data_IF_790341884572
#
_entry.id   IF_790341884572
#
_cell.length_a   1.000
_cell.length_b   1.000
_cell.length_c   1.000
_cell.angle_alpha   90.00
_cell.angle_beta   90.00
_cell.angle_gamma   90.00
#
_symmetry.space_group_name_H-M   'P 1'
#
loop_
_entity.id
_entity.type
_entity.pdbx_description
1 polymer ?
#
# COMPACT_ATOMS: atom_id res chain seq x y z
N UNK A 1 -13.68 -8.59 -4.86
CA UNK A 1 -14.37 -6.95 -5.12
C UNK A 1 -15.23 -6.82 -5.17
N UNK A 2 -15.50 -6.23 -3.63
CA UNK A 2 -17.12 -5.85 -3.24
C UNK A 2 -17.41 -4.65 -3.34
N UNK A 3 -18.77 -4.98 -3.89
CA UNK A 3 -19.63 -3.57 -4.14
C UNK A 3 -20.67 -3.35 -3.01
N UNK A 4 -20.25 -2.14 -2.40
CA UNK A 4 -20.68 -1.50 -1.44
C UNK A 4 -21.07 0.01 -1.97
N UNK A 5 -22.07 0.61 -2.30
CA UNK A 5 -22.49 2.31 -2.01
C UNK A 5 -22.03 2.99 -2.99
N UNK A 6 -21.92 2.78 -3.95
CA UNK A 6 -21.63 3.49 -5.37
C UNK A 6 -20.28 4.27 -5.38
N UNK A 7 -19.76 4.31 -4.34
CA UNK A 7 -18.46 5.14 -4.24
C UNK A 7 -17.01 4.29 -4.58
N UNK A 8 -16.80 3.93 -5.95
CA UNK A 8 -15.64 3.16 -6.58
C UNK A 8 -14.38 3.26 -5.50
N UNK A 9 -14.26 2.74 -4.58
CA UNK A 9 -12.84 2.86 -3.64
C UNK A 9 -11.91 1.95 -4.42
N UNK A 10 -11.16 3.08 -5.49
CA UNK A 10 -9.95 3.02 -6.10
C UNK A 10 -9.09 3.01 -4.84
N UNK A 11 -8.21 1.40 -5.16
CA UNK A 11 -6.55 1.62 -4.53
C UNK A 11 -6.29 2.95 -4.49
N UNK A 12 -5.23 3.64 -3.67
CA UNK A 12 -4.34 4.75 -3.79
C UNK A 12 -3.22 4.38 -4.96
N UNK A 13 -2.56 3.26 -5.10
CA UNK A 13 -2.34 3.38 -6.33
C UNK A 13 -2.65 3.57 -7.62
N UNK A 14 -3.73 2.75 -7.51
CA UNK A 14 -4.29 3.09 -8.96
C UNK A 14 -4.89 4.46 -9.05
N UNK A 15 -5.67 5.41 -7.92
CA UNK A 15 -5.62 6.70 -8.17
C UNK A 15 -4.82 7.96 -8.17
N UNK A 16 -3.36 7.55 -7.86
CA UNK A 16 -2.00 8.05 -7.88
C UNK A 16 -1.94 7.81 -9.81
N UNK A 17 -1.89 6.48 -10.13
CA UNK A 17 -1.62 6.59 -11.69
C UNK A 17 -2.53 7.67 -12.38
N UNK A 18 -3.62 7.17 -12.34
CA UNK A 18 -4.99 7.44 -13.17
C UNK A 18 -4.77 9.03 -12.88
N UNK A 19 -4.24 9.82 -12.00
CA UNK A 19 -3.84 11.21 -11.40
C UNK A 19 -2.49 11.76 -12.52
N UNK A 20 -1.47 10.90 -12.44
CA UNK A 20 -0.76 11.32 -13.42
C UNK A 20 -0.76 11.19 -15.07
N UNK A 21 -1.31 9.90 -15.22
CA UNK A 21 -2.01 10.23 -16.80
C UNK A 21 -2.70 11.03 -16.93
N UNK A 22 -3.65 11.62 -16.09
CA UNK A 22 -4.55 13.15 -16.55
C UNK A 22 -4.24 13.86 -16.67
N UNK A 23 -2.63 14.41 -15.99
CA UNK A 23 -1.95 15.51 -15.72
C UNK A 23 -0.86 15.67 -17.19
N UNK A 24 -0.68 14.40 -17.52
CA UNK A 24 0.18 14.72 -18.77
C UNK A 24 -0.59 14.53 -20.02
N UNK A 25 -2.06 14.31 -20.15
CA UNK A 25 -2.59 14.75 -21.42
C UNK A 25 -3.04 15.77 -21.11
N UNK A 26 -3.35 16.89 -20.34
CA UNK A 26 -3.49 18.15 -19.98
C UNK A 26 -2.29 19.20 -20.14
N UNK A 27 -0.73 18.61 -19.74
CA UNK A 27 0.18 19.23 -19.60
C UNK A 27 0.81 19.84 -20.56
N UNK A 28 0.78 20.84 -21.49
CA UNK A 28 1.95 20.72 -22.64
C UNK A 28 3.12 21.54 -22.41
N UNK A 29 3.90 22.42 -21.25
CA UNK A 29 4.66 22.60 -20.97
C UNK A 29 6.20 21.22 -20.27
N UNK A 30 7.11 21.66 -20.73
CA UNK A 30 7.90 20.06 -21.13
C UNK A 30 8.73 20.24 -19.94
N UNK A 31 9.18 21.16 -19.09
CA UNK A 31 9.84 20.96 -17.20
C UNK A 31 8.76 20.38 -16.98
N UNK A 32 7.35 20.52 -16.64
CA UNK A 32 6.30 19.58 -15.83
C UNK A 32 6.51 18.65 -16.55
N UNK A 33 6.25 18.11 -17.64
CA UNK A 33 5.79 16.96 -18.11
C UNK A 33 7.02 15.51 -18.23
N UNK A 34 8.32 16.26 -17.55
CA UNK A 34 9.59 15.74 -17.66
C UNK A 34 9.57 15.16 -15.92
N UNK A 35 9.22 16.01 -15.08
CA UNK A 35 9.11 15.76 -13.71
C UNK A 35 8.09 15.01 -13.30
N UNK A 36 6.68 14.78 -14.29
CA UNK A 36 5.46 14.23 -13.99
C UNK A 36 6.10 12.82 -14.55
N UNK A 37 6.30 12.49 -15.64
CA UNK A 37 6.94 11.50 -16.17
C UNK A 37 8.05 10.55 -14.83
N UNK A 38 8.83 10.77 -14.48
CA UNK A 38 9.85 10.30 -13.65
C UNK A 38 8.87 10.05 -12.82
N UNK A 39 7.73 10.79 -11.84
CA UNK A 39 7.08 10.06 -10.59
C UNK A 39 6.63 8.62 -11.12
N UNK A 40 5.87 9.23 -12.47
CA UNK A 40 4.99 7.92 -12.98
C UNK A 40 6.06 6.89 -12.58
N UNK A 41 7.01 6.98 -13.30
CA UNK A 41 7.87 5.91 -13.61
C UNK A 41 8.18 5.16 -12.08
N UNK A 42 8.54 6.19 -11.14
CA UNK A 42 8.98 5.50 -9.73
C UNK A 42 7.27 4.85 -9.36
N UNK A 43 6.53 5.10 -9.16
CA UNK A 43 5.54 4.78 -8.56
C UNK A 43 5.04 3.12 -9.32
N UNK A 44 5.43 3.12 -10.22
CA UNK A 44 5.70 1.56 -11.05
C UNK A 44 6.38 0.58 -9.99
N UNK A 45 7.47 1.33 -10.21
CA UNK A 45 8.86 0.76 -9.84
C UNK A 45 8.43 0.15 -8.28
N UNK A 46 7.89 1.43 -7.40
CA UNK A 46 7.65 1.30 -6.28
C UNK A 46 6.65 0.20 -5.78
N UNK A 47 5.93 -0.08 -6.49
CA UNK A 47 4.35 -1.25 -6.33
C UNK A 47 5.18 -2.52 -6.63
N UNK A 48 5.98 -2.63 -7.96
CA UNK A 48 6.63 -4.15 -8.22
C UNK A 48 7.52 -4.64 -7.17
N UNK A 49 8.59 -3.66 -6.56
CA UNK A 49 9.16 -3.90 -5.65
C UNK A 49 9.15 -3.98 -4.19
N UNK A 50 8.39 -3.14 -3.66
CA UNK A 50 7.40 -3.43 -2.22
C UNK A 50 6.68 -4.83 -2.86
N UNK A 51 5.75 -5.04 -3.21
CA UNK A 51 5.03 -6.60 -3.56
C UNK A 51 5.86 -7.53 -3.53
N UNK A 52 6.97 -7.56 -4.36
CA UNK A 52 7.92 -8.58 -4.25
C UNK A 52 8.90 -8.89 -2.76
N UNK A 53 9.16 -7.18 -2.07
CA UNK A 53 9.93 -7.41 -0.73
C UNK A 53 8.52 -8.16 0.25
N UNK A 54 7.28 -7.37 -0.05
CA UNK A 54 6.42 -8.17 1.04
C UNK A 54 6.44 -9.66 0.81
N UNK A 55 5.91 -10.06 -0.27
CA UNK A 55 5.92 -11.57 -0.21
C UNK A 55 7.16 -12.59 0.25
N UNK A 56 8.54 -12.12 -0.32
CA UNK A 56 9.32 -12.56 0.33
C UNK A 56 9.20 -12.21 2.30
N UNK A 57 9.00 -11.55 2.34
CA UNK A 57 9.08 -11.32 3.72
C UNK A 57 7.76 -11.89 4.74
N UNK A 58 6.79 -12.19 3.69
CA UNK A 58 5.57 -12.96 4.52
C UNK A 58 6.06 -14.43 4.32
N UNK A 59 6.34 -15.30 3.57
CA UNK A 59 7.11 -16.50 2.96
C UNK A 59 8.12 -16.60 4.11
N UNK A 60 8.90 -15.74 4.61
CA UNK A 60 9.91 -15.93 5.81
C UNK A 60 9.02 -15.54 6.93
N UNK A 61 8.03 -15.03 7.17
CA UNK A 61 7.34 -14.88 8.61
C UNK A 61 6.76 -16.22 8.96
N UNK A 62 7.99 -16.70 10.02
CA UNK A 62 7.63 -17.87 11.00
C UNK A 62 6.19 -17.67 11.49
N UNK A 63 5.19 -18.37 11.72
CA UNK A 63 4.23 -18.46 11.89
C UNK A 63 4.31 -18.58 13.69
N UNK A 64 5.14 -19.26 14.24
CA UNK A 64 5.39 -18.51 15.79
C UNK A 64 5.56 -17.13 16.30
N UNK A 65 4.74 -16.46 15.92
CA UNK A 65 5.20 -14.85 15.56
C UNK A 65 5.18 -14.20 16.82
N UNK A 66 6.66 -13.94 17.15
CA UNK A 66 6.76 -13.51 18.38
C UNK A 66 6.02 -12.21 18.74
N UNK A 67 5.07 -11.36 17.48
CA UNK A 67 4.94 -9.87 17.59
C UNK A 67 2.81 -10.32 17.95
N UNK A 68 2.67 -11.56 17.56
CA UNK A 68 1.56 -12.69 17.95
C UNK A 68 0.67 -11.94 19.53
N UNK A 69 1.71 -11.49 20.24
CA UNK A 69 1.33 -11.19 21.68
C UNK A 69 2.23 -10.26 21.95
N UNK A 70 1.95 -8.75 22.10
CA UNK A 70 2.36 -7.36 22.69
C UNK A 70 1.59 -7.67 24.07
N UNK A 71 2.42 -7.21 25.20
CA UNK A 71 2.34 -7.19 26.23
C UNK A 71 1.42 -5.69 26.57
N UNK A 72 2.07 -5.01 26.05
CA UNK A 72 1.06 -3.55 25.93
C UNK A 72 0.05 -3.81 25.24
N UNK A 73 -0.61 -4.28 24.56
CA UNK A 73 -2.30 -4.11 24.04
C UNK A 73 -2.85 -5.48 24.42
N UNK A 74 -2.20 -6.38 24.65
CA UNK A 74 -2.82 -7.85 24.72
C UNK A 74 -2.88 -8.03 26.40
N UNK A 75 -4.30 -7.51 26.66
CA UNK A 75 -4.25 -8.34 28.05
C UNK A 75 -4.68 -10.00 28.09
N UNK A 76 -3.31 -10.02 29.03
CA UNK A 76 -3.50 -11.71 29.55
C UNK A 76 -4.43 -11.52 30.77
N UNK A 77 -5.54 -12.66 30.66
CA UNK A 77 -6.74 -12.07 31.29
C UNK A 77 -6.14 -13.16 32.71
N UNK A 78 -5.92 -11.98 33.55
CA UNK A 78 -5.60 -12.22 35.02
C UNK A 78 -6.86 -13.33 35.64
N UNK A 79 -7.05 -14.65 35.83
CA UNK A 79 -7.49 -15.46 36.09
C UNK A 79 -7.73 -15.16 37.78
N UNK A 80 -9.05 -14.37 38.04
CA UNK A 80 -9.44 -14.28 38.93
C UNK A 80 -9.20 -15.56 40.14
N UNK A 81 -8.85 -15.62 41.26
CA UNK A 81 -8.60 -17.13 41.95
C UNK A 81 -10.14 -17.22 42.39
N UNK A 82 -10.78 -18.48 42.54
CA UNK A 82 -11.96 -18.39 42.85
C UNK A 82 -12.07 -18.18 44.44
#
# INVERSE_FOLDING_TARGET
>A
MEYLGGIFKVPPEQKARTTYDNILRFCDDYDVRDAIRFLREREIVHYQRFGENLRILTDKLDERNFYAFNPSFDKCPVKKPK
#
